data_IF_089316202837
#
_entry.id   IF_089316202837
#
_cell.length_a   1.000
_cell.length_b   1.000
_cell.length_c   1.000
_cell.angle_alpha   90.00
_cell.angle_beta   90.00
_cell.angle_gamma   90.00
#
_symmetry.space_group_name_H-M   'P 1'
#
loop_
_entity.id
_entity.type
_entity.pdbx_description
1 polymer ?
#
# COMPACT_ATOMS: atom_id res chain seq x y z
N UNK A 1 -11.56 -26.75 7.26
CA UNK A 1 -12.56 -25.50 7.41
C UNK A 1 -11.94 -23.95 7.60
N UNK A 2 -11.81 -23.42 6.44
CA UNK A 2 -11.26 -22.39 6.61
C UNK A 2 -11.92 -21.34 7.28
N UNK A 3 -11.29 -20.52 8.28
CA UNK A 3 -11.89 -19.60 9.53
C UNK A 3 -12.27 -18.38 8.42
N UNK A 4 -13.29 -18.21 8.34
CA UNK A 4 -13.54 -16.98 6.97
C UNK A 4 -13.68 -15.66 8.14
N UNK A 5 -13.25 -15.11 9.04
CA UNK A 5 -12.64 -14.49 9.82
C UNK A 5 -11.28 -13.44 8.94
N UNK A 6 -11.96 -12.15 9.10
CA UNK A 6 -10.78 -10.97 8.88
C UNK A 6 -9.46 -11.49 10.00
N UNK A 7 -8.62 -12.27 9.73
CA UNK A 7 -7.59 -12.50 10.60
C UNK A 7 -6.30 -11.57 10.55
N UNK A 8 -5.27 -11.14 11.42
CA UNK A 8 -4.45 -10.30 11.46
C UNK A 8 -3.26 -10.64 9.95
N UNK A 9 -3.40 -12.12 9.88
CA UNK A 9 -2.70 -12.63 8.73
C UNK A 9 -3.10 -12.28 7.42
N UNK A 10 -4.37 -11.77 7.29
CA UNK A 10 -5.18 -11.39 5.90
C UNK A 10 -4.95 -10.30 5.81
N UNK A 11 -4.95 -8.81 6.74
CA UNK A 11 -3.96 -7.67 6.52
C UNK A 11 -2.30 -7.82 6.13
N UNK A 12 -1.89 -8.91 6.62
CA UNK A 12 -0.36 -8.47 6.44
C UNK A 12 -0.18 -9.28 4.89
N UNK A 13 -0.42 -9.73 4.61
CA UNK A 13 -0.94 -10.43 3.43
C UNK A 13 -0.63 -9.55 2.57
N UNK A 14 -2.22 -8.33 2.41
CA UNK A 14 -2.38 -7.47 1.80
C UNK A 14 -1.25 -6.34 1.90
N UNK A 15 -1.00 -6.40 3.20
CA UNK A 15 0.79 -5.45 3.35
C UNK A 15 2.14 -5.66 2.58
N UNK A 16 2.47 -7.18 2.82
CA UNK A 16 3.67 -7.54 1.97
C UNK A 16 3.17 -7.51 0.34
N UNK A 17 1.88 -7.91 -0.22
CA UNK A 17 1.57 -7.14 -1.90
C UNK A 17 1.74 -5.83 -2.09
N UNK A 18 1.03 -5.16 -0.99
CA UNK A 18 1.75 -3.90 -1.27
C UNK A 18 2.77 -3.40 -1.25
N UNK A 19 3.52 -3.84 -0.32
CA UNK A 19 4.82 -3.45 -0.42
C UNK A 19 5.87 -3.95 -2.17
N UNK A 20 5.55 -5.10 -1.91
CA UNK A 20 6.08 -5.95 -3.34
C UNK A 20 5.11 -4.92 -4.33
N UNK A 21 3.95 -4.64 -4.62
CA UNK A 21 4.04 -3.50 -5.75
C UNK A 21 4.75 -2.01 -5.96
N UNK A 22 4.62 -1.56 -4.49
CA UNK A 22 5.77 -0.29 -4.49
C UNK A 22 6.98 -0.61 -4.54
N UNK A 23 7.52 -0.97 -4.34
CA UNK A 23 9.03 -1.66 -4.10
C UNK A 23 9.28 -2.32 -5.99
N UNK A 24 8.31 -3.28 -6.22
CA UNK A 24 8.50 -3.28 -7.64
C UNK A 24 8.69 -2.43 -8.80
N UNK A 25 7.50 -1.37 -8.42
CA UNK A 25 7.65 0.60 -8.69
C UNK A 25 9.06 0.81 -8.89
N UNK A 26 9.48 1.46 -7.62
CA UNK A 26 10.61 2.03 -7.57
C UNK A 26 11.27 1.44 -5.99
N UNK A 27 12.90 1.36 -6.15
CA UNK A 27 13.60 1.05 -4.88
C UNK A 27 14.70 1.64 -5.11
N UNK A 28 14.85 2.32 -3.42
CA UNK A 28 16.11 3.41 -3.54
C UNK A 28 16.95 2.17 -4.29
N UNK A 29 17.54 0.86 -3.75
CA UNK A 29 18.35 0.37 -3.93
C UNK A 29 18.62 -0.38 -5.36
N UNK A 30 18.36 0.36 -6.22
CA UNK A 30 18.43 0.28 -7.48
C UNK A 30 18.06 -0.65 -8.41
N UNK A 31 17.66 -1.57 -7.62
CA UNK A 31 16.88 -3.36 -8.29
C UNK A 31 14.94 -2.57 -8.49
N UNK A 32 14.63 -2.09 -8.93
CA UNK A 32 13.32 -2.03 -9.74
C UNK A 32 12.20 -1.56 -11.38
N UNK A 33 11.73 -2.01 -11.31
CA UNK A 33 11.00 -1.93 -12.61
C UNK A 33 11.70 -0.57 -13.63
N UNK A 34 11.30 0.71 -13.07
CA UNK A 34 11.79 2.20 -13.23
C UNK A 34 13.58 2.23 -13.25
N UNK A 35 14.07 1.27 -13.06
CA UNK A 35 15.58 1.30 -12.97
C UNK A 35 15.92 0.38 -14.38
N UNK A 36 15.02 -0.73 -14.54
CA UNK A 36 15.43 -1.51 -15.66
C UNK A 36 14.43 -0.50 -17.07
N UNK A 37 13.39 0.07 -16.52
CA UNK A 37 13.42 1.38 -17.87
C UNK A 37 13.92 2.26 -18.10
N UNK A 38 14.65 2.88 -17.37
CA UNK A 38 15.58 4.24 -17.58
C UNK A 38 17.10 3.78 -17.89
N UNK A 39 17.18 2.38 -17.73
CA UNK A 39 18.54 1.69 -18.36
C UNK A 39 18.11 0.92 -19.98
N UNK A 40 16.88 0.94 -20.25
CA UNK A 40 16.75 0.58 -21.39
C UNK A 40 17.33 1.48 -22.54
N UNK A 41 17.89 1.56 -23.34
CA UNK A 41 18.89 2.07 -24.57
C UNK A 41 17.89 1.80 -26.24
N UNK A 42 16.69 2.37 -25.60
CA UNK A 42 15.47 2.20 -27.22
C UNK A 42 14.89 1.02 -27.56
N UNK A 43 15.08 0.03 -26.75
CA UNK A 43 14.60 -1.34 -27.07
C UNK A 43 13.44 -1.75 -26.01
N UNK A 44 12.56 -1.95 -26.39
CA UNK A 44 11.59 -2.10 -25.52
C UNK A 44 11.39 -3.35 -25.51
N UNK A 45 11.87 -4.32 -24.78
CA UNK A 45 11.62 -5.81 -24.55
C UNK A 45 10.31 -6.03 -24.22
N UNK A 46 10.04 -7.21 -24.44
CA UNK A 46 8.20 -7.71 -24.01
C UNK A 46 8.12 -7.46 -23.15
N UNK A 47 9.01 -8.38 -22.41
CA UNK A 47 8.98 -8.17 -20.33
C UNK A 47 9.03 -7.42 -19.69
N UNK A 48 9.77 -6.19 -20.37
CA UNK A 48 9.35 -5.31 -19.65
C UNK A 48 8.16 -4.24 -20.09
N UNK A 49 7.52 -4.40 -20.84
CA UNK A 49 6.21 -4.25 -21.18
C UNK A 49 5.10 -5.09 -20.55
N UNK A 50 5.49 -5.90 -20.29
CA UNK A 50 4.70 -7.28 -19.75
C UNK A 50 4.41 -6.84 -18.10
N UNK A 51 6.10 -6.51 -17.64
CA UNK A 51 6.19 -5.85 -16.06
C UNK A 51 5.11 -4.48 -15.81
N UNK A 52 5.08 -3.77 -17.03
CA UNK A 52 4.76 -2.29 -16.80
C UNK A 52 3.57 -2.48 -16.74
N UNK A 53 2.42 -3.29 -17.44
CA UNK A 53 1.21 -3.64 -17.29
C UNK A 53 0.62 -4.57 -16.06
N UNK A 54 1.49 -5.68 -15.64
CA UNK A 54 1.51 -5.77 -14.36
C UNK A 54 1.36 -5.02 -13.01
N UNK A 55 2.01 -3.68 -13.28
CA UNK A 55 2.50 -3.08 -11.91
C UNK A 55 1.13 -2.22 -12.46
N UNK A 56 1.24 -1.58 -13.55
CA UNK A 56 -0.23 -0.63 -13.56
C UNK A 56 -1.75 -1.52 -13.19
N UNK A 57 -2.01 -2.59 -13.61
CA UNK A 57 -3.45 -3.15 -12.86
C UNK A 57 -3.15 -3.59 -11.61
N UNK A 58 -2.03 -4.09 -10.58
CA UNK A 58 -1.98 -3.72 -9.49
C UNK A 58 -2.00 -2.40 -8.55
N UNK A 59 -1.56 -1.03 -9.31
CA UNK A 59 -1.83 0.62 -9.01
C UNK A 59 -3.21 0.57 -9.46
N UNK A 60 -3.57 -0.02 -9.76
CA UNK A 60 -5.12 0.37 -10.55
C UNK A 60 -6.09 -0.06 -9.63
N UNK A 61 -5.66 -1.45 -9.14
CA UNK A 61 -6.66 -2.43 -8.19
C UNK A 61 -6.91 -1.69 -6.69
N UNK A 62 -5.06 -1.28 -6.51
CA UNK A 62 -5.64 -1.46 -5.14
C UNK A 62 -5.79 0.38 -4.57
N UNK A 63 -5.37 1.54 -5.89
CA UNK A 63 -5.30 2.63 -5.87
C UNK A 63 -6.88 2.67 -5.64
N UNK A 64 -8.19 2.26 -6.44
CA UNK A 64 -9.26 2.16 -6.23
C UNK A 64 -10.21 1.73 -5.17
N UNK A 65 -9.82 0.64 -4.40
CA UNK A 65 -9.94 -0.16 -3.43
C UNK A 65 -9.71 1.17 -2.63
N UNK A 66 -8.88 1.41 -2.45
CA UNK A 66 -8.34 2.26 -1.27
C UNK A 66 -9.57 4.14 -1.28
N UNK A 67 -9.57 4.76 -3.03
CA UNK A 67 -10.69 5.51 -3.06
C UNK A 67 -11.94 5.18 -2.66
N UNK A 68 -12.73 3.38 -3.10
CA UNK A 68 -13.77 3.05 -2.78
C UNK A 68 -13.75 3.08 -1.61
N UNK A 69 -13.18 2.38 -0.69
CA UNK A 69 -13.34 2.00 0.81
C UNK A 69 -13.51 3.44 1.93
N UNK A 70 -12.12 4.57 1.50
CA UNK A 70 -12.06 5.38 2.76
C UNK A 70 -12.94 6.31 2.37
N UNK A 71 -13.26 6.80 0.29
CA UNK A 71 -13.61 7.87 0.39
C UNK A 71 -12.58 9.21 -0.38
N UNK A 72 -13.05 9.93 -1.28
CA UNK A 72 -11.94 11.40 -1.06
C UNK A 72 -11.56 11.77 0.05
N UNK A 73 -12.47 12.47 0.89
CA UNK A 73 -11.96 12.93 2.56
C UNK A 73 -11.46 11.87 2.92
N UNK A 74 -11.54 10.37 3.11
CA UNK A 74 -11.12 9.55 3.83
C UNK A 74 -9.26 9.87 3.44
N UNK A 75 -9.44 9.53 2.29
CA UNK A 75 -8.14 9.66 1.46
C UNK A 75 -7.17 10.39 1.71
N UNK A 76 -7.81 12.06 1.53
CA UNK A 76 -7.40 12.98 1.82
C UNK A 76 -6.49 13.11 3.40
N UNK A 77 -7.77 12.34 4.10
CA UNK A 77 -7.32 12.32 5.57
C UNK A 77 -6.18 11.89 6.24
N UNK A 78 -6.09 10.56 4.92
CA UNK A 78 -5.11 8.89 5.58
C UNK A 78 -3.33 10.71 4.97
N UNK A 79 -3.70 10.74 3.98
CA UNK A 79 -2.54 11.57 3.24
C UNK A 79 -2.05 12.19 4.26
N UNK A 80 -2.75 13.25 4.80
CA UNK A 80 -2.43 14.67 5.64
C UNK A 80 -1.94 13.85 7.02
N UNK A 81 -2.48 12.42 7.36
CA UNK A 81 -1.89 12.22 8.64
C UNK A 81 -0.62 11.29 8.35
N UNK A 82 -0.18 10.58 7.60
CA UNK A 82 0.84 10.29 6.94
C UNK A 82 2.13 11.72 6.54
N UNK A 83 1.79 12.64 5.86
CA UNK A 83 2.04 13.95 5.70
C UNK A 83 2.66 14.08 7.11
N UNK A 84 1.83 14.94 8.42
CA UNK A 84 2.00 14.87 9.29
C UNK A 84 3.29 14.30 10.20
N UNK A 85 2.97 13.16 10.03
CA UNK A 85 4.33 12.06 10.93
C UNK A 85 5.56 11.95 10.18
N UNK A 86 5.34 11.95 8.34
CA UNK A 86 6.50 12.63 7.98
C UNK A 86 7.14 14.10 8.63
N UNK A 87 6.82 14.89 8.50
CA UNK A 87 6.60 16.13 8.90
C UNK A 87 7.17 16.04 10.78
N UNK A 88 6.50 15.40 11.72
CA UNK A 88 7.19 15.57 13.23
C UNK A 88 8.66 14.64 12.77
N UNK A 89 8.91 13.45 12.30
CA UNK A 89 10.22 12.67 12.12
C UNK A 89 11.19 13.49 11.50
N UNK A 90 11.24 14.68 10.55
CA UNK A 90 12.21 15.45 10.32
C UNK A 90 12.08 16.53 11.43
N UNK A 91 11.15 16.70 11.93
CA UNK A 91 10.84 17.83 13.41
C UNK A 91 12.12 17.41 14.34
N UNK A 92 11.30 16.54 14.59
CA UNK A 92 12.35 15.95 16.01
C UNK A 92 13.73 15.00 15.47
N UNK A 93 14.28 15.21 14.27
CA UNK A 93 15.55 14.73 13.90
C UNK A 93 15.85 14.12 14.02
N UNK A 94 14.22 12.60 14.24
CA UNK A 94 14.63 11.29 13.37
C UNK A 94 14.71 11.25 12.11
N UNK A 95 14.76 11.81 10.96
CA UNK A 95 14.72 11.79 9.89
C UNK A 95 15.70 13.16 9.24
N UNK A 96 17.35 13.11 8.46
CA UNK A 96 17.33 13.91 8.03
C UNK A 96 16.83 14.11 6.55
N UNK A 97 16.52 15.29 5.91
CA UNK A 97 16.48 15.49 4.89
C UNK A 97 17.64 15.40 3.90
N UNK A 98 18.95 15.02 4.06
CA UNK A 98 20.15 15.08 3.07
C UNK A 98 20.37 13.74 2.82
N UNK A 99 19.43 12.50 3.90
CA UNK A 99 19.41 10.97 3.60
C UNK A 99 18.09 10.74 2.42
N UNK A 100 17.97 10.83 0.98
CA UNK A 100 17.08 10.83 0.05
C UNK A 100 16.73 9.42 0.23
N UNK A 101 17.67 8.44 0.63
CA UNK A 101 17.63 7.11 0.53
C UNK A 101 16.63 6.90 1.38
N UNK A 102 16.91 6.57 2.36
CA UNK A 102 15.84 6.97 3.91
C UNK A 102 14.17 7.48 3.79
N UNK A 103 14.93 8.40 3.51
CA UNK A 103 13.39 8.95 3.69
C UNK A 103 12.09 8.70 1.84
N UNK A 104 12.92 7.96 0.98
CA UNK A 104 12.38 7.12 -0.16
C UNK A 104 11.49 5.52 0.70
N UNK A 105 12.82 5.47 1.20
CA UNK A 105 11.98 4.19 1.99
C UNK A 105 10.73 4.30 2.83
N UNK A 106 10.78 5.66 3.25
CA UNK A 106 9.80 5.61 4.74
C UNK A 106 8.40 6.23 3.42
N UNK A 107 8.40 6.95 2.81
CA UNK A 107 7.17 7.21 2.14
C UNK A 107 6.99 6.07 0.80
N UNK A 108 7.68 5.18 0.53
CA UNK A 108 7.58 4.02 0.27
C UNK A 108 6.34 3.01 0.54
N UNK A 109 7.05 2.68 1.98
CA UNK A 109 5.96 1.94 3.01
C UNK A 109 5.08 2.45 3.60
N UNK A 110 4.86 3.71 4.06
CA UNK A 110 3.55 4.75 4.23
C UNK A 110 2.87 4.35 2.82
N UNK A 111 2.77 4.75 1.55
CA UNK A 111 2.11 4.17 0.63
C UNK A 111 1.53 3.47 0.77
N UNK A 112 2.33 1.97 1.07
CA UNK A 112 2.07 0.56 0.85
C UNK A 112 0.94 0.64 2.34
N UNK A 113 1.78 1.10 3.63
CA UNK A 113 0.54 1.10 4.37
C UNK A 113 -1.01 1.53 4.11
N UNK A 114 -1.18 2.40 3.70
CA UNK A 114 -2.11 3.42 2.87
C UNK A 114 -3.32 2.35 2.10
N UNK A 115 -2.71 1.92 1.12
CA UNK A 115 -3.08 0.90 0.03
C UNK A 115 -3.33 -0.53 0.91
N UNK A 116 -2.70 -0.83 2.01
CA UNK A 116 -3.04 -2.10 2.69
C UNK A 116 -3.95 -2.12 3.86
N UNK A 117 -4.35 -0.47 4.17
CA UNK A 117 -5.57 -0.17 5.13
C UNK A 117 -6.80 0.22 4.31
N UNK A 118 -6.76 0.38 3.08
CA UNK A 118 -7.68 0.55 2.12
C UNK A 118 -8.15 -0.60 1.83
N UNK A 119 -7.67 -1.68 1.80
CA UNK A 119 -7.95 -2.94 0.72
C UNK A 119 -9.26 -3.41 2.31
N UNK A 120 -8.92 -2.92 3.72
CA UNK A 120 -8.81 -3.75 4.99
C UNK A 120 -9.93 -3.01 5.93
N UNK A 121 -9.87 -1.70 5.41
CA UNK A 121 -11.04 -0.32 5.78
C UNK A 121 -12.84 -1.12 6.15
N UNK A 122 -13.03 -1.53 5.01
CA UNK A 122 -14.40 -2.31 5.33
C UNK A 122 -14.39 -3.22 6.37
N UNK A 123 -13.36 -4.30 6.55
CA UNK A 123 -13.74 -4.71 7.74
C UNK A 123 -13.24 -4.64 9.05
N UNK A 124 -12.53 -3.47 9.36
CA UNK A 124 -12.13 -2.80 10.55
C UNK A 124 -13.32 -1.71 11.18
N UNK A 125 -14.08 -1.25 9.53
CA UNK A 125 -15.23 -0.25 10.09
C UNK A 125 -16.22 -1.29 10.79
N UNK A 126 -16.67 -2.64 10.12
CA UNK A 126 -17.40 -3.33 10.83
C UNK A 126 -16.92 -4.04 11.64
N UNK A 127 -16.00 -3.98 11.92
CA UNK A 127 -15.30 -4.53 14.16
C UNK A 127 -15.48 -3.03 14.89
N UNK A 128 -15.13 -1.78 14.26
CA UNK A 128 -15.16 -0.63 15.36
C UNK A 128 -16.47 -0.14 15.49
N UNK A 129 -17.51 -0.43 14.40
CA UNK A 129 -18.86 -0.01 14.36
C UNK A 129 -19.75 -1.18 15.53
N UNK A 130 -19.52 -2.30 15.84
CA UNK A 130 -19.84 -3.03 16.84
C UNK A 130 -21.02 -4.03 16.10
N UNK A 131 -20.37 -4.37 14.49
CA UNK A 131 -21.48 -4.96 13.82
C UNK A 131 -20.69 -6.22 13.66
N UNK A 132 -20.43 -6.65 14.66
CA UNK A 132 -20.56 -8.14 15.22
C UNK A 132 -22.01 -8.42 15.47
N UNK A 133 -22.63 -8.42 14.25
CA UNK A 133 -24.09 -8.44 14.24
C UNK A 133 -23.98 -10.51 14.37
N UNK A 134 -24.95 -10.55 15.58
CA UNK A 134 -25.85 -11.75 15.81
C UNK A 134 -26.04 -13.03 14.50
N UNK A 135 -24.99 -12.94 13.36
CA UNK A 135 -25.18 -13.91 12.60
C UNK A 135 -24.02 -14.97 12.72
N UNK A 136 -23.44 -14.67 13.70
CA UNK A 136 -22.76 -15.98 13.77
C UNK A 136 -23.17 -17.05 14.97
N UNK A 137 -25.00 -17.06 14.96
CA UNK A 137 -25.79 -18.18 15.82
C UNK A 137 -26.36 -18.80 14.20
N UNK A 138 -25.90 -20.07 14.07
CA UNK A 138 -26.83 -21.02 13.31
C UNK A 138 -26.18 -21.18 11.85
N UNK A 139 -25.49 -22.32 12.44
CA UNK A 139 -25.21 -23.74 11.01
C UNK A 139 -24.68 -24.80 12.28
N UNK A 140 -24.99 -25.51 12.75
CA UNK A 140 -24.99 -27.02 13.70
C UNK A 140 -24.70 -27.96 11.99
#
# INVERSE_FOLDING_TARGET
MAKQGFDFSSFLIRLAVALLLVFATYNPSGYSWYHRFSGAANKIDPLLALGAIVLLIGWVIYLRATMRSLGLIGTLLAATLFGTVIWALLYYQWLSLDSVTALSYIILAMISTVMALGLSWSHIRRRLSGQLDVDDRDED
#
